data_IF_525464366736
#
_entry.id   IF_525464366736
#
_cell.length_a   1.000
_cell.length_b   1.000
_cell.length_c   1.000
_cell.angle_alpha   90.00
_cell.angle_beta   90.00
_cell.angle_gamma   90.00
#
_symmetry.space_group_name_H-M   'P 1'
#
loop_
_entity.id
_entity.type
_entity.pdbx_description
1 polymer ?
#
# COMPACT_ATOMS: atom_id res chain seq x y z
N UNK A 1 -19.72 1.13 -12.86
CA UNK A 1 -18.70 1.91 -12.93
C UNK A 1 -19.41 3.12 -11.23
N UNK A 2 -20.39 3.59 -11.42
CA UNK A 2 -21.02 4.46 -9.98
C UNK A 2 -20.69 3.52 -8.48
N UNK A 3 -21.35 2.05 -8.99
CA UNK A 3 -21.25 1.80 -7.91
C UNK A 3 -19.94 1.44 -7.29
N UNK A 4 -19.61 0.40 -8.25
CA UNK A 4 -17.90 0.33 -7.68
C UNK A 4 -17.48 1.61 -7.16
N UNK A 5 -17.08 3.08 -8.02
CA UNK A 5 -16.85 3.75 -7.17
C UNK A 5 -17.07 3.92 -5.77
N UNK A 6 -18.42 4.35 -5.50
CA UNK A 6 -19.08 4.13 -4.52
C UNK A 6 -18.93 3.33 -3.26
N UNK A 7 -18.28 2.43 -3.51
CA UNK A 7 -17.39 1.18 -2.52
C UNK A 7 -16.00 1.71 -2.67
N UNK A 8 -15.92 1.78 -3.60
CA UNK A 8 -14.00 1.81 -3.40
C UNK A 8 -13.44 3.31 -2.56
N UNK A 9 -14.47 4.07 -3.11
CA UNK A 9 -14.08 6.34 -2.35
C UNK A 9 -14.16 5.65 -0.65
N UNK A 10 -15.46 5.36 -0.20
CA UNK A 10 -15.23 5.24 1.48
C UNK A 10 -13.81 4.22 1.75
N UNK A 11 -13.59 2.48 1.24
CA UNK A 11 -12.62 2.41 1.28
C UNK A 11 -11.30 3.10 1.52
N UNK A 12 -10.96 3.83 0.37
CA UNK A 12 -9.75 4.59 -0.16
C UNK A 12 -9.77 5.85 1.00
N UNK A 13 -10.55 6.44 1.34
CA UNK A 13 -10.77 7.24 2.12
C UNK A 13 -10.40 6.93 3.86
N UNK A 14 -11.42 5.80 3.91
CA UNK A 14 -10.68 5.05 5.46
C UNK A 14 -9.24 4.66 5.80
N UNK A 15 -9.19 4.39 4.29
CA UNK A 15 -7.61 3.47 3.79
C UNK A 15 -6.51 4.93 4.57
N UNK A 16 -6.64 5.86 3.64
CA UNK A 16 -5.78 7.59 3.87
C UNK A 16 -6.03 7.86 5.27
N UNK A 17 -6.60 7.84 5.70
CA UNK A 17 -7.58 8.50 6.92
C UNK A 17 -6.74 7.43 8.08
N UNK A 18 -6.19 6.03 8.25
CA UNK A 18 -5.85 5.37 9.16
C UNK A 18 -4.63 5.93 8.88
N UNK A 19 -3.37 5.85 7.95
CA UNK A 19 -2.37 6.19 7.18
C UNK A 19 -1.91 7.45 7.84
N UNK A 20 -2.78 8.29 7.57
CA UNK A 20 -2.54 9.69 8.12
C UNK A 20 -2.40 9.88 9.63
N UNK A 21 -2.70 9.41 10.15
CA UNK A 21 -3.48 9.52 11.73
C UNK A 21 -2.36 8.28 12.53
N UNK A 22 -1.88 7.11 11.93
CA UNK A 22 -0.36 6.53 12.14
C UNK A 22 0.60 7.32 11.90
N UNK A 23 0.52 8.18 10.59
CA UNK A 23 1.75 8.48 10.35
C UNK A 23 1.75 9.98 11.27
N UNK A 24 1.29 10.44 12.29
CA UNK A 24 1.34 11.48 13.23
C UNK A 24 1.85 10.38 13.97
N UNK A 25 0.79 9.91 14.73
CA UNK A 25 1.13 9.22 16.22
C UNK A 25 2.79 8.40 16.28
N UNK A 26 2.50 7.69 15.41
CA UNK A 26 3.89 7.13 15.74
C UNK A 26 4.81 6.88 14.22
N UNK A 27 5.47 8.53 14.12
CA UNK A 27 6.11 8.36 12.58
C UNK A 27 7.45 7.82 12.47
N UNK A 28 8.51 6.88 13.34
CA UNK A 28 9.22 6.20 13.12
C UNK A 28 8.78 5.14 12.91
N UNK A 29 7.88 4.48 13.10
CA UNK A 29 7.20 3.14 12.44
C UNK A 29 6.92 2.58 11.34
N UNK A 30 5.83 3.77 10.80
CA UNK A 30 5.62 4.59 9.58
C UNK A 30 7.12 4.60 8.87
N UNK A 31 7.46 4.95 9.29
CA UNK A 31 8.96 5.36 8.44
C UNK A 31 9.57 3.87 8.37
N UNK A 32 10.08 2.86 9.41
CA UNK A 32 10.60 1.62 8.77
C UNK A 32 9.36 1.00 8.25
N UNK A 33 8.16 0.57 8.02
CA UNK A 33 7.77 0.27 7.71
C UNK A 33 7.62 0.51 6.02
N UNK A 34 7.82 1.71 5.77
CA UNK A 34 7.62 2.22 4.42
C UNK A 34 9.06 1.24 3.78
N UNK A 35 10.11 2.03 4.26
CA UNK A 35 11.81 1.16 4.20
C UNK A 35 11.49 -0.53 3.96
N UNK A 36 10.74 -0.98 4.77
CA UNK A 36 10.38 -2.18 4.79
C UNK A 36 10.02 -2.54 3.51
N UNK A 37 8.89 -1.76 2.59
CA UNK A 37 7.93 -2.48 2.10
C UNK A 37 8.80 -2.10 0.47
N UNK A 38 9.42 -1.36 0.42
CA UNK A 38 10.11 -1.13 -0.83
C UNK A 38 10.88 -2.04 -2.00
N UNK A 39 11.69 -2.59 -1.38
CA UNK A 39 12.26 -4.02 -0.74
C UNK A 39 11.47 -4.87 -1.85
N UNK A 40 10.43 -5.47 -0.34
CA UNK A 40 9.27 -6.35 -1.12
C UNK A 40 8.37 -6.31 -1.90
N UNK A 41 8.52 -5.02 -2.01
CA UNK A 41 7.25 -4.82 -3.72
C UNK A 41 8.41 -4.93 -4.91
N UNK A 42 9.95 -4.56 -4.57
CA UNK A 42 10.24 -5.19 -5.56
C UNK A 42 10.67 -6.37 -5.94
N UNK A 43 10.55 -7.36 -5.03
CA UNK A 43 10.65 -8.92 -4.68
C UNK A 43 9.88 -9.24 -5.79
N UNK A 44 8.79 -9.10 -5.37
CA UNK A 44 7.06 -9.80 -5.53
C UNK A 44 7.00 -8.87 -7.43
N UNK A 45 7.43 -8.01 -7.87
CA UNK A 45 7.62 -7.57 -9.43
C UNK A 45 8.88 -8.50 -9.74
N UNK A 46 9.77 -8.57 -9.33
CA UNK A 46 11.17 -9.30 -10.09
C UNK A 46 10.60 -10.76 -9.85
N UNK A 47 10.07 -11.28 -9.08
CA UNK A 47 8.95 -12.78 -8.98
C UNK A 47 8.47 -12.81 -9.94
N UNK A 48 7.50 -11.95 -9.75
CA UNK A 48 5.97 -11.91 -11.21
C UNK A 48 6.55 -11.83 -12.93
N UNK A 49 7.77 -10.82 -12.82
CA UNK A 49 8.30 -11.05 -14.00
C UNK A 49 9.65 -12.27 -14.97
N UNK A 50 9.70 -12.66 -13.63
CA UNK A 50 10.64 -14.19 -13.96
C UNK A 50 9.33 -15.46 -14.37
N UNK A 51 8.48 -15.26 -13.20
CA UNK A 51 7.19 -16.07 -13.67
C UNK A 51 6.56 -16.52 -15.33
N UNK A 52 6.83 -15.32 -15.67
CA UNK A 52 6.31 -14.58 -16.52
C UNK A 52 6.75 -15.24 -18.18
N UNK A 53 8.40 -15.02 -18.01
CA UNK A 53 9.49 -15.27 -19.03
C UNK A 53 9.94 -16.77 -19.03
N UNK A 54 9.34 -17.33 -18.04
CA UNK A 54 9.46 -19.00 -18.08
C UNK A 54 7.70 -19.91 -18.40
#
# INVERSE_FOLDING_TARGET
MLLFRFLTLPVVLAVSATLYTSSIKAPDIVGAVNLALWPFLSIILIAKLLRWRA
#
